data_IF_422305106498
#
_entry.id   IF_422305106498
#
_cell.length_a   1.000
_cell.length_b   1.000
_cell.length_c   1.000
_cell.angle_alpha   90.00
_cell.angle_beta   90.00
_cell.angle_gamma   90.00
#
_symmetry.space_group_name_H-M   'P 1'
#
loop_
_entity.id
_entity.type
_entity.pdbx_description
1 polymer ?
#
# COMPACT_ATOMS: atom_id res chain seq x y z
N UNK A 1 -4.30 -1.14 -8.46
CA UNK A 1 -5.52 -1.47 -8.73
C UNK A 1 -6.65 -1.22 -7.86
N UNK A 2 -7.99 -1.31 -8.12
CA UNK A 2 -8.69 -0.35 -7.83
C UNK A 2 -10.53 -1.03 -7.60
N UNK A 3 -11.07 -1.14 -6.75
CA UNK A 3 -12.08 -1.95 -5.91
C UNK A 3 -13.36 -2.35 -7.61
N UNK A 4 -13.15 -1.38 -8.63
CA UNK A 4 -13.99 -1.47 -9.94
C UNK A 4 -13.34 -2.94 -10.72
N UNK A 5 -12.26 -2.83 -10.40
CA UNK A 5 -11.46 -4.55 -11.28
C UNK A 5 -12.13 -5.35 -10.85
N UNK A 6 -12.98 -5.73 -9.73
CA UNK A 6 -13.83 -6.73 -9.14
C UNK A 6 -14.94 -6.67 -10.20
N UNK A 7 -15.46 -5.63 -10.38
CA UNK A 7 -17.18 -5.83 -11.41
C UNK A 7 -16.77 -6.28 -12.72
N UNK A 8 -15.75 -5.44 -13.34
CA UNK A 8 -15.07 -5.57 -14.60
C UNK A 8 -14.36 -7.28 -14.87
N UNK A 9 -14.00 -7.90 -13.36
CA UNK A 9 -13.31 -9.02 -13.51
C UNK A 9 -13.91 -9.86 -13.32
N UNK A 10 -15.30 -10.02 -13.13
CA UNK A 10 -15.93 -11.36 -11.90
C UNK A 10 -17.33 -10.72 -13.00
N UNK A 11 -17.61 -9.41 -13.38
CA UNK A 11 -18.96 -9.58 -14.12
C UNK A 11 -20.02 -9.31 -12.88
N UNK A 12 -19.74 -8.73 -11.78
CA UNK A 12 -20.46 -8.07 -10.90
C UNK A 12 -21.19 -7.27 -10.88
N UNK A 13 -22.64 -6.57 -10.59
CA UNK A 13 -23.03 -5.63 -10.63
C UNK A 13 -22.78 -4.63 -9.70
N UNK A 14 -22.24 -3.41 -9.78
CA UNK A 14 -21.03 -2.63 -8.82
C UNK A 14 -22.67 -2.37 -6.95
N UNK A 15 -23.54 -2.25 -7.51
CA UNK A 15 -24.88 -2.80 -6.03
C UNK A 15 -24.67 -3.77 -5.26
N UNK A 16 -23.62 -5.05 -5.87
CA UNK A 16 -23.60 -6.63 -4.95
C UNK A 16 -22.16 -6.20 -4.11
N UNK A 17 -21.24 -5.51 -4.39
CA UNK A 17 -20.13 -4.79 -3.43
C UNK A 17 -20.69 -4.30 -2.18
N UNK A 18 -20.52 -5.38 -1.00
CA UNK A 18 -20.72 -5.35 0.06
C UNK A 18 -19.13 -4.57 0.80
N UNK A 19 -18.88 -4.62 1.71
CA UNK A 19 -17.55 -4.23 2.42
C UNK A 19 -16.50 -3.99 1.70
N UNK A 20 -15.49 -3.44 1.66
CA UNK A 20 -14.24 -2.85 0.71
C UNK A 20 -13.27 -2.55 2.13
N UNK A 21 -12.34 -3.64 2.35
CA UNK A 21 -11.30 -3.40 3.17
C UNK A 21 -9.88 -3.10 2.17
N UNK A 22 -9.70 -2.29 2.82
CA UNK A 22 -8.48 -1.51 2.43
C UNK A 22 -7.39 -1.61 3.56
N UNK A 23 -6.06 -2.54 2.86
CA UNK A 23 -5.04 -3.32 3.38
C UNK A 23 -4.15 -2.36 3.27
N UNK A 24 -3.29 -1.42 4.45
CA UNK A 24 -1.96 -0.54 4.55
C UNK A 24 -0.95 -0.77 5.83
N UNK A 25 -0.08 -0.35 5.15
CA UNK A 25 1.40 -0.61 5.81
C UNK A 25 0.90 0.68 7.14
N UNK A 26 1.98 0.53 8.18
CA UNK A 26 1.89 1.63 9.22
C UNK A 26 3.33 2.78 8.29
N UNK A 27 4.14 2.17 7.33
CA UNK A 27 4.77 3.10 6.45
C UNK A 27 4.74 2.36 5.04
N UNK A 28 5.10 3.30 4.36
CA UNK A 28 5.00 2.90 2.62
C UNK A 28 6.48 2.14 2.20
N UNK A 29 6.62 1.55 1.29
CA UNK A 29 7.61 0.85 0.53
C UNK A 29 7.47 1.00 -0.98
N UNK A 30 8.14 1.23 -1.50
CA UNK A 30 7.98 0.93 -3.31
C UNK A 30 8.83 0.43 -3.97
N UNK A 31 8.76 -0.79 -4.99
CA UNK A 31 10.05 -1.29 -5.87
C UNK A 31 9.97 -0.58 -6.70
N UNK A 32 10.70 -0.49 -7.60
CA UNK A 32 11.31 0.20 -8.88
C UNK A 32 12.02 1.53 -8.57
N UNK A 33 11.52 2.43 -10.00
CA UNK A 33 11.90 3.46 -10.30
C UNK A 33 10.64 4.29 -9.80
N UNK A 34 10.28 5.62 -10.25
CA UNK A 34 9.23 6.18 -9.55
C UNK A 34 9.09 7.13 -8.26
N UNK A 35 8.33 8.56 -8.62
CA UNK A 35 8.09 9.52 -7.69
C UNK A 35 7.73 8.75 -6.21
N UNK A 36 8.40 9.13 -5.05
CA UNK A 36 8.07 8.52 -3.78
C UNK A 36 8.60 9.35 -2.80
N UNK A 37 7.32 10.21 -2.77
CA UNK A 37 6.68 11.63 -1.59
C UNK A 37 7.67 11.55 -0.49
N UNK A 38 7.73 10.40 0.38
CA UNK A 38 7.88 10.63 1.44
C UNK A 38 9.22 9.27 1.70
N UNK A 39 9.71 8.93 0.50
CA UNK A 39 10.89 7.78 0.65
C UNK A 39 11.69 9.00 1.59
N UNK A 40 12.64 8.05 2.50
CA UNK A 40 13.85 8.12 3.31
C UNK A 40 14.99 7.90 2.88
N UNK A 41 15.73 9.02 2.88
CA UNK A 41 17.20 8.29 2.59
C UNK A 41 18.35 8.15 3.17
N UNK A 42 18.07 8.34 4.86
CA UNK A 42 18.66 8.14 5.54
C UNK A 42 19.08 6.86 6.26
N UNK A 43 19.44 6.45 7.16
CA UNK A 43 18.92 5.62 8.53
C UNK A 43 18.04 5.12 9.13
N UNK A 44 16.76 5.95 8.82
CA UNK A 44 15.42 5.62 9.47
C UNK A 44 14.91 5.01 8.45
N UNK A 45 15.22 5.14 6.86
CA UNK A 45 14.88 3.97 6.04
C UNK A 45 15.15 2.63 5.99
N UNK A 46 16.47 2.65 6.14
CA UNK A 46 17.36 1.53 6.39
C UNK A 46 16.89 0.64 7.77
N UNK A 47 16.95 1.02 8.77
CA UNK A 47 16.33 0.63 9.83
C UNK A 47 14.67 0.17 9.60
N UNK A 48 13.97 1.11 9.03
CA UNK A 48 12.62 0.37 8.31
C UNK A 48 12.43 -0.66 7.40
N UNK A 49 13.35 -0.87 6.52
CA UNK A 49 13.53 -1.96 5.53
C UNK A 49 13.79 -3.19 6.09
N UNK A 50 14.86 -3.19 7.01
CA UNK A 50 15.47 -4.39 8.00
C UNK A 50 14.17 -5.19 8.76
N UNK A 51 13.85 -3.78 9.78
CA UNK A 51 12.92 -4.54 10.53
C UNK A 51 11.91 -5.05 9.79
N UNK A 52 11.26 -4.24 8.78
CA UNK A 52 9.96 -4.65 7.89
C UNK A 52 10.39 -5.39 7.20
N UNK A 53 11.86 -6.46 6.98
CA UNK A 53 12.02 -7.70 6.12
C UNK A 53 11.78 -7.21 4.75
N UNK A 54 11.70 -5.95 4.05
CA UNK A 54 11.46 -4.84 3.23
C UNK A 54 12.08 -5.20 1.61
N UNK A 55 12.04 -6.55 1.48
CA UNK A 55 13.08 -7.28 0.31
C UNK A 55 12.61 -8.45 -0.46
N UNK A 56 12.58 -8.10 -1.76
CA UNK A 56 11.45 -9.09 -2.84
C UNK A 56 11.83 -10.07 -2.79
N UNK A 57 10.64 -11.32 -2.43
CA UNK A 57 10.96 -12.32 -1.99
C UNK A 57 11.34 -13.81 -3.10
N UNK A 58 11.80 -13.11 -4.49
CA UNK A 58 12.42 -13.98 -5.36
C UNK A 58 13.75 -13.15 -5.56
N UNK A 59 13.67 -12.12 -5.86
CA UNK A 59 14.93 -11.31 -6.66
C UNK A 59 15.76 -10.67 -4.70
N UNK A 60 15.56 -10.66 -4.04
CA UNK A 60 16.21 -10.14 -2.72
C UNK A 60 16.27 -8.41 -2.68
N UNK A 61 16.10 -8.39 -3.64
CA UNK A 61 15.79 -6.75 -4.13
C UNK A 61 15.29 -5.77 -2.63
N UNK A 62 16.35 -4.93 -2.40
CA UNK A 62 16.04 -4.05 -0.88
C UNK A 62 14.61 -3.19 -1.60
N UNK A 63 13.76 -3.03 -0.91
CA UNK A 63 12.48 -2.01 -1.40
C UNK A 63 13.00 -0.55 -0.40
N UNK A 64 12.57 0.39 -1.65
CA UNK A 64 12.54 1.51 -0.82
C UNK A 64 12.03 1.93 -0.08
N UNK A 65 11.69 2.30 0.83
CA UNK A 65 10.90 2.81 2.29
C UNK A 65 10.86 3.70 2.84
N UNK A 66 9.70 4.68 3.33
CA UNK A 66 9.47 5.87 3.62
C UNK A 66 7.87 6.00 5.02
N UNK A 67 7.93 7.22 5.10
CA UNK A 67 6.96 7.41 6.36
C UNK A 67 5.33 7.10 5.29
N UNK A 68 4.41 7.25 5.89
CA UNK A 68 3.01 6.74 5.52
C UNK A 68 2.65 8.25 5.10
N UNK A 69 2.29 8.09 3.34
CA UNK A 69 1.67 8.88 2.71
C UNK A 69 0.08 9.00 3.27
N UNK A 70 -0.36 9.82 4.31
CA UNK A 70 -1.90 10.04 4.58
C UNK A 70 -2.61 10.42 3.22
N UNK A 71 -1.68 11.64 2.16
CA UNK A 71 -2.90 11.79 1.05
C UNK A 71 -2.61 11.14 0.35
N UNK A 72 -1.91 10.40 0.14
CA UNK A 72 -1.92 8.54 -1.40
C UNK A 72 -3.36 8.03 -0.60
N UNK A 73 -3.14 7.88 0.63
CA UNK A 73 -4.00 6.73 1.16
C UNK A 73 -5.51 7.59 1.07
N UNK A 74 -5.31 8.78 1.41
CA UNK A 74 -6.91 9.19 1.47
C UNK A 74 -7.58 9.16 -0.10
N UNK A 75 -6.16 9.61 -0.66
CA UNK A 75 -6.41 9.19 -2.23
C UNK A 75 -7.45 7.94 -2.71
N UNK A 76 -6.52 7.20 -1.83
CA UNK A 76 -6.80 5.54 -2.33
C UNK A 76 -8.65 5.42 -1.90
N UNK A 77 -8.55 5.26 -0.54
CA UNK A 77 -10.17 5.71 0.37
C UNK A 77 -11.60 5.98 -0.79
N UNK A 78 -10.79 6.74 -0.90
CA UNK A 78 -11.82 8.13 -2.22
C UNK A 78 -12.16 6.85 -3.21
N UNK A 79 -11.14 6.78 -3.95
CA UNK A 79 -10.90 5.86 -5.48
C UNK A 79 -12.07 4.34 -4.92
N UNK A 80 -11.16 3.61 -3.77
CA UNK A 80 -12.06 2.52 -3.93
C UNK A 80 -13.60 2.26 -3.10
N UNK A 81 -13.65 3.51 -1.96
CA UNK A 81 -14.76 3.39 -1.61
C UNK A 81 -14.63 2.19 -0.02
N UNK A 82 -13.46 2.70 0.27
CA UNK A 82 -13.08 1.81 1.44
C UNK A 82 -14.25 1.92 2.23
N UNK A 83 -14.70 0.58 2.79
CA UNK A 83 -15.36 0.61 4.04
C UNK A 83 -14.57 0.84 5.54
N UNK A 84 -13.40 -0.01 5.38
CA UNK A 84 -12.82 -0.66 6.83
C UNK A 84 -11.33 -0.85 6.38
N UNK A 85 -10.68 -0.01 7.68
CA UNK A 85 -8.80 0.16 7.54
C UNK A 85 -8.47 -1.02 7.89
N UNK A 86 -7.56 -1.85 7.42
CA UNK A 86 -6.87 -2.41 8.52
C UNK A 86 -4.70 -2.27 7.75
N UNK A 87 -4.33 -1.75 9.48
CA UNK A 87 -3.04 -1.55 9.07
C UNK A 87 -2.02 -2.83 9.44
N UNK A 88 -1.32 -3.47 9.09
CA UNK A 88 0.08 -4.06 8.99
C UNK A 88 0.73 -3.47 9.37
N UNK A 89 2.15 -4.06 9.85
CA UNK A 89 3.53 -4.18 10.40
C UNK A 89 3.66 -2.63 11.56
N UNK A 90 2.59 -2.79 12.66
CA UNK A 90 2.39 -1.53 13.58
C UNK A 90 3.68 -2.05 14.28
N UNK A 91 3.53 -3.41 14.36
CA UNK A 91 4.62 -3.67 15.75
C UNK A 91 6.61 -3.22 15.50
#
# INVERSE_FOLDING_TARGET
>A
TICAGACTGLGIAPNKIGNVYGIFKAYCTRVGSGPFPTELFDETGEKMCSIGHEFGAVTGRKRRCGWIDLVALKYAIMIDGVTHLIMMKSD
#
